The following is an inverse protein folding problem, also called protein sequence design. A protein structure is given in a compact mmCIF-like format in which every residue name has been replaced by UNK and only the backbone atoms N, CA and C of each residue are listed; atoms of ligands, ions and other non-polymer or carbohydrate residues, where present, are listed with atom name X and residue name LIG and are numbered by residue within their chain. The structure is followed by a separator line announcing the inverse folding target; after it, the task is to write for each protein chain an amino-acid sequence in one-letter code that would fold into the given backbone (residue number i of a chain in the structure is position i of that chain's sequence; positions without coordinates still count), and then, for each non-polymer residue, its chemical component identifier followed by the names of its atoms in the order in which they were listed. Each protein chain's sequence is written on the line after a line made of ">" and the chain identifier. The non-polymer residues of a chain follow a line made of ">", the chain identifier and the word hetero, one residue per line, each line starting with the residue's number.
data_IF_304257461518
#
_entry.id   IF_304257461518
#
_cell.length_a   1.000
_cell.length_b   1.000
_cell.length_c   1.000
_cell.angle_alpha   90.00
_cell.angle_beta   90.00
_cell.angle_gamma   90.00
#
_symmetry.space_group_name_H-M   'P 1'
#
loop_
_entity.id
_entity.type
_entity.pdbx_description
1 polymer ?
#
# COMPACT_ATOMS: atom_id res chain seq x y z
N UNK A 1 -7.74 -13.70 10.22
CA UNK A 1 -8.27 -14.54 8.92
C UNK A 1 -8.59 -13.56 7.70
N UNK A 2 -9.99 -12.71 8.14
CA UNK A 2 -10.07 -11.68 7.22
C UNK A 2 -9.33 -10.63 6.71
N UNK A 3 -8.27 -10.72 7.45
CA UNK A 3 -7.59 -9.67 6.71
C UNK A 3 -6.35 -10.16 5.80
N UNK A 4 -6.46 -11.74 6.23
CA UNK A 4 -5.00 -12.51 5.46
C UNK A 4 -6.09 -12.67 4.38
N UNK A 5 -7.34 -12.94 3.70
CA UNK A 5 -7.72 -12.72 2.58
C UNK A 5 -7.88 -11.90 1.65
N UNK A 6 -8.20 -10.86 2.69
CA UNK A 6 -8.47 -9.38 1.91
C UNK A 6 -7.46 -8.71 1.75
N UNK A 7 -6.06 -8.94 2.33
CA UNK A 7 -4.74 -8.26 1.77
C UNK A 7 -3.71 -9.65 0.66
N UNK A 8 -4.41 -10.72 0.36
CA UNK A 8 -3.97 -11.36 -0.76
C UNK A 8 -3.34 -10.82 -2.19
N UNK A 9 -2.20 -10.80 -1.85
CA UNK A 9 -1.28 -9.97 -2.76
C UNK A 9 -1.51 -8.34 -3.45
N UNK A 10 -2.22 -7.65 -2.29
CA UNK A 10 -2.36 -6.48 -1.82
C UNK A 10 -1.08 -5.40 -2.36
N UNK A 11 -0.09 -5.75 -2.27
CA UNK A 11 0.73 -4.93 -2.57
C UNK A 11 0.71 -4.50 -4.69
N UNK A 12 0.59 -4.91 -5.01
CA UNK A 12 0.09 -5.36 -6.14
C UNK A 12 -1.12 -3.97 -6.94
N UNK A 13 -2.10 -4.99 -6.40
CA UNK A 13 -3.35 -4.42 -6.48
C UNK A 13 -4.53 -3.59 -5.49
N UNK A 14 -4.08 -3.56 -4.19
CA UNK A 14 -4.70 -2.99 -2.66
C UNK A 14 -4.46 -1.92 -3.12
N UNK A 15 -3.71 -1.06 -3.47
CA UNK A 15 -3.24 0.99 -3.28
C UNK A 15 -5.06 1.88 -3.64
N UNK A 16 -5.53 1.40 -4.78
CA UNK A 16 -7.02 2.26 -5.51
C UNK A 16 -7.73 1.51 -4.31
N UNK A 17 -7.91 0.47 -3.65
CA UNK A 17 -8.89 -0.51 -3.27
C UNK A 17 -8.43 -0.40 -1.70
N UNK A 18 -7.91 0.62 -1.07
CA UNK A 18 -7.22 0.21 0.27
C UNK A 18 -8.81 0.74 1.07
N UNK A 19 -9.86 1.40 1.16
CA UNK A 19 -10.97 2.06 1.07
C UNK A 19 -12.17 0.78 1.50
N UNK A 20 -11.87 -0.47 0.24
CA UNK A 20 -12.70 -1.14 0.27
C UNK A 20 -12.22 -1.99 1.01
N UNK A 21 -11.24 -2.21 1.18
CA UNK A 21 -10.45 -3.41 2.35
C UNK A 21 -10.59 -2.95 3.57
N UNK A 22 -10.79 -2.03 4.05
CA UNK A 22 -10.89 -1.25 5.27
C UNK A 22 -12.66 -1.51 5.53
N UNK A 23 -13.29 -1.26 4.97
CA UNK A 23 -14.74 -1.41 4.98
C UNK A 23 -15.18 -3.11 5.25
N UNK A 24 -14.15 -3.94 4.27
CA UNK A 24 -14.36 -5.42 4.64
C UNK A 24 -14.06 -5.49 5.57
N UNK A 25 -12.91 -5.33 6.34
CA UNK A 25 -12.18 -5.76 7.48
C UNK A 25 -13.00 -4.83 9.14
N UNK A 26 -13.47 -3.99 8.34
CA UNK A 26 -14.68 -3.46 9.45
C UNK A 26 -16.26 -4.44 9.47
N UNK A 27 -16.14 -4.64 8.26
CA UNK A 27 -17.70 -5.70 8.58
C UNK A 27 -17.66 -6.65 8.97
N UNK A 28 -16.58 -7.58 8.63
CA UNK A 28 -16.12 -8.44 9.47
C UNK A 28 -15.73 -8.90 10.78
N UNK A 29 -15.33 -7.42 11.65
CA UNK A 29 -15.53 -7.08 13.40
C UNK A 29 -16.63 -7.10 13.44
N UNK A 30 -17.41 -6.32 12.60
CA UNK A 30 -18.70 -5.50 13.44
C UNK A 30 -19.38 -7.54 13.46
N UNK A 31 -19.23 -8.13 12.21
CA UNK A 31 -19.65 -9.80 12.59
C UNK A 31 -20.02 -10.35 13.62
N UNK A 32 -18.53 -10.47 14.14
CA UNK A 32 -17.45 -10.97 14.73
C UNK A 32 -18.07 -10.60 16.36
N UNK A 33 -18.09 -9.39 16.49
CA UNK A 33 -18.17 -8.87 17.87
C UNK A 33 -19.96 -8.38 17.92
N UNK A 34 -21.34 -9.33 17.11
CA UNK A 34 -22.44 -8.89 17.22
C UNK A 34 -22.67 -7.39 16.94
N UNK A 35 -22.06 -6.82 16.39
CA UNK A 35 -22.27 -4.87 16.54
C UNK A 35 -23.40 -4.68 15.71
N UNK A 36 -24.11 -3.73 16.07
CA UNK A 36 -25.02 -3.20 14.83
C UNK A 36 -24.16 -2.61 13.68
N UNK A 37 -24.67 -2.82 12.64
CA UNK A 37 -24.54 -2.31 11.30
C UNK A 37 -23.19 -0.51 11.28
N UNK A 38 -24.75 -0.01 11.94
CA UNK A 38 -24.35 1.84 12.39
C UNK A 38 -23.15 1.64 13.02
N UNK A 39 -22.57 1.18 14.01
CA UNK A 39 -21.66 1.29 14.88
C UNK A 39 -20.54 2.34 14.14
N UNK A 40 -20.37 3.26 14.67
CA UNK A 40 -19.19 3.95 13.92
C UNK A 40 -17.53 3.05 14.05
N UNK A 41 -17.34 3.01 12.74
CA UNK A 41 -15.86 2.28 12.64
C UNK A 41 -14.66 2.75 13.26
N UNK A 42 -14.57 4.38 14.10
CA UNK A 42 -13.45 4.54 14.71
C UNK A 42 -13.51 3.99 16.20
N UNK A 43 -14.78 3.48 16.41
CA UNK A 43 -15.01 3.04 17.52
C UNK A 43 -14.62 1.34 17.30
N UNK A 44 -15.11 0.75 16.36
CA UNK A 44 -14.40 -0.73 16.26
C UNK A 44 -12.96 -0.92 15.59
N UNK A 45 -12.37 -0.04 15.09
CA UNK A 45 -11.06 0.42 15.58
C UNK A 45 -10.28 -0.11 16.71
N UNK A 46 -10.33 1.33 17.51
CA UNK A 46 -10.38 1.51 18.85
C UNK A 46 -10.69 0.09 19.72
N UNK A 47 -11.60 -0.12 19.43
CA UNK A 47 -11.83 -1.34 20.56
C UNK A 47 -10.72 -2.53 19.72
N UNK A 48 -10.80 -3.23 18.77
CA UNK A 48 -10.12 -4.06 17.92
C UNK A 48 -8.18 -3.47 18.34
N UNK A 49 -8.03 -2.97 18.45
CA UNK A 49 -6.35 -2.05 18.67
C UNK A 49 -6.00 -1.97 16.62
N UNK A 50 -6.70 -1.70 15.88
CA UNK A 50 -6.55 -2.13 14.63
C UNK A 50 -6.32 -0.02 13.64
N UNK A 51 -5.15 -0.42 13.04
CA UNK A 51 -4.56 0.41 12.12
C UNK A 51 -5.59 0.22 10.86
N UNK A 52 -5.43 1.48 10.12
CA UNK A 52 -6.01 1.64 8.93
C UNK A 52 -5.51 0.72 7.78
N UNK A 53 -6.26 -0.37 6.85
CA UNK A 53 -5.83 -1.19 6.23
C UNK A 53 -4.87 -0.44 5.13
N UNK A 54 -4.91 0.64 4.65
CA UNK A 54 -4.19 1.60 3.75
C UNK A 54 -2.76 1.69 4.35
N UNK A 55 -2.37 1.72 5.60
CA UNK A 55 -1.31 1.31 6.14
C UNK A 55 -0.46 -0.12 6.06
N UNK A 56 -1.11 -1.32 6.19
CA UNK A 56 -0.78 -2.21 6.04
C UNK A 56 -0.26 -2.44 4.31
N UNK A 57 -1.51 -1.83 3.23
CA UNK A 57 -1.62 -1.80 1.78
C UNK A 57 0.04 -1.20 1.52
N UNK A 58 0.24 -0.01 2.29
CA UNK A 58 1.55 0.83 1.64
C UNK A 58 2.82 0.21 2.53
N UNK A 59 2.77 -0.63 3.50
CA UNK A 59 3.48 -1.24 3.80
C UNK A 59 4.71 -2.41 2.80
N UNK A 60 3.00 -3.24 2.19
CA UNK A 60 3.04 -4.73 1.23
C UNK A 60 3.70 -3.88 0.19
N UNK A 61 2.92 -2.54 -0.28
CA UNK A 61 3.84 -1.67 -1.63
C UNK A 61 5.46 -1.95 -1.44
N UNK A 62 5.56 -1.14 -0.56
CA UNK A 62 6.83 -0.64 -0.31
C UNK A 62 7.95 -2.15 -0.54
N UNK A 63 7.28 -3.33 0.45
CA UNK A 63 8.31 -4.54 0.08
C UNK A 63 8.48 -4.98 -1.05
N UNK A 64 6.74 -4.75 -1.70
CA UNK A 64 6.94 -5.24 -3.41
C UNK A 64 8.22 -4.51 -3.96
N UNK A 65 8.58 -3.23 -3.74
CA UNK A 65 9.22 -2.50 -4.15
C UNK A 65 10.72 -2.47 -4.44
N UNK A 66 10.77 -2.92 -3.20
CA UNK A 66 12.34 -3.46 -2.79
C UNK A 66 12.38 -4.83 -3.27
N UNK A 67 11.56 -5.53 -4.11
CA UNK A 67 11.69 -6.47 -4.62
C UNK A 67 12.08 -6.13 -5.91
N UNK A 68 11.28 -5.45 -6.44
CA UNK A 68 11.48 -4.96 -7.79
C UNK A 68 12.33 -4.48 -8.24
N UNK A 69 13.08 -3.04 -7.09
CA UNK A 69 14.34 -2.63 -7.38
C UNK A 69 15.83 -3.51 -7.30
N UNK A 70 15.48 -4.87 -6.48
CA UNK A 70 16.52 -5.92 -6.54
C UNK A 70 16.37 -7.17 -7.46
N UNK A 71 15.21 -7.10 -8.79
CA UNK A 71 15.15 -7.94 -9.89
C UNK A 71 16.08 -7.71 -10.89
N UNK A 72 17.16 -8.41 -11.07
CA UNK A 72 17.54 -8.38 -12.93
C UNK A 72 16.72 -8.01 -13.90
N UNK A 73 16.93 -6.90 -14.74
CA UNK A 73 16.68 -6.31 -15.58
C UNK A 73 15.84 -6.78 -16.77
N UNK A 74 15.80 -7.77 -17.00
CA UNK A 74 15.48 -8.97 -18.25
C UNK A 74 13.92 -9.82 -17.30
N UNK A 75 13.76 -9.73 -15.67
CA UNK A 75 12.25 -10.32 -15.72
C UNK A 75 11.50 -9.64 -15.34
N UNK A 76 10.07 -9.91 -16.11
CA UNK A 76 8.84 -9.03 -16.67
C UNK A 76 8.71 -8.31 -15.11
N UNK A 77 8.43 -8.65 -14.04
CA UNK A 77 8.02 -7.35 -13.05
C UNK A 77 8.45 -5.88 -12.90
N UNK A 78 9.90 -6.19 -13.08
CA UNK A 78 10.83 -5.27 -13.56
C UNK A 78 10.52 -4.67 -14.55
N UNK A 79 10.23 -4.82 -15.53
CA UNK A 79 9.70 -4.19 -16.82
C UNK A 79 8.43 -3.27 -16.93
N UNK A 80 7.85 -4.36 -16.55
CA UNK A 80 6.47 -3.97 -16.19
C UNK A 80 6.50 -2.27 -15.45
N UNK A 81 7.24 -2.46 -14.07
CA UNK A 81 7.48 -1.36 -13.36
C UNK A 81 7.90 -0.73 -13.97
N UNK A 82 9.13 -0.57 -14.74
CA UNK A 82 9.88 0.00 -15.47
C UNK A 82 8.92 1.10 -16.05
N UNK A 83 7.96 0.15 -16.81
CA UNK A 83 7.12 1.04 -18.20
C UNK A 83 6.19 1.60 -17.22
N UNK A 84 5.55 1.34 -16.34
CA UNK A 84 4.49 2.79 -15.81
C UNK A 84 5.54 3.44 -15.22
N UNK A 85 6.99 3.46 -15.04
CA UNK A 85 7.49 4.73 -14.04
C UNK A 85 7.82 5.64 -15.65
N UNK A 86 7.70 5.35 -16.48
CA UNK A 86 8.02 6.19 -17.80
C UNK A 86 6.40 6.98 -17.91
N UNK A 87 5.27 5.54 -17.58
CA UNK A 87 4.46 6.50 -17.85
C UNK A 87 3.61 7.41 -17.12
N UNK A 88 4.06 7.44 -16.01
CA UNK A 88 3.27 7.72 -14.27
C UNK A 88 2.91 9.32 -14.51
N UNK A 89 3.55 10.10 -15.53
CA UNK A 89 2.42 11.70 -15.99
C UNK A 89 1.65 11.19 -17.30
N UNK A 90 1.75 10.09 -17.19
CA UNK A 90 0.85 10.26 -18.75
C UNK A 90 -0.74 10.41 -17.94
N UNK A 91 -1.14 11.14 -18.49
CA UNK A 91 -3.20 11.35 -17.95
C UNK A 91 -3.70 10.20 -18.65
N UNK A 92 -3.76 10.12 -19.59
CA UNK A 92 -4.79 8.79 -20.40
C UNK A 92 -4.15 7.24 -20.00
N UNK A 93 -3.11 7.56 -18.45
CA UNK A 93 -3.33 5.94 -18.34
C UNK A 93 -3.86 5.52 -16.79
N UNK A 94 -5.17 5.41 -16.71
CA UNK A 94 -6.01 5.02 -15.55
C UNK A 94 -4.88 3.92 -14.70
N UNK A 95 -4.62 4.35 -13.08
CA UNK A 95 -4.65 3.08 -12.60
C UNK A 95 -3.13 2.55 -12.41
N UNK A 96 -2.45 3.68 -13.08
CA UNK A 96 -0.71 3.21 -12.58
C UNK A 96 -0.33 3.12 -11.27
N UNK A 97 0.43 1.38 -10.88
CA UNK A 97 0.72 1.48 -9.67
C UNK A 97 1.80 1.90 -9.11
N UNK A 98 2.93 2.71 -10.13
CA UNK A 98 3.69 3.52 -9.86
C UNK A 98 3.53 4.84 -9.72
N UNK A 99 2.19 5.25 -10.05
CA UNK A 99 1.94 6.77 -9.77
C UNK A 99 0.99 6.78 -8.18
N UNK A 100 0.54 5.58 -7.81
CA UNK A 100 0.22 5.59 -6.29
C UNK A 100 1.13 5.60 -5.32
N UNK A 101 2.50 5.10 -5.91
CA UNK A 101 3.82 4.29 -5.17
C UNK A 101 3.86 6.55 -4.57
N UNK A 102 4.20 6.78 -5.81
CA UNK A 102 4.87 8.12 -5.79
C UNK A 102 4.05 9.22 -5.07
N UNK A 103 2.58 8.86 -4.95
CA UNK A 103 1.69 9.66 -4.66
C UNK A 103 2.10 9.44 -2.67
N UNK A 104 1.64 8.26 -2.28
CA UNK A 104 1.92 7.59 -1.32
C UNK A 104 3.76 8.54 -0.31
N UNK A 105 4.64 8.26 -1.36
CA UNK A 105 5.77 8.68 -0.72
C UNK A 105 5.46 10.12 -1.09
N UNK A 106 5.20 11.05 -1.45
CA UNK A 106 5.01 12.76 -1.36
C UNK A 106 4.39 12.98 -0.27
N UNK A 107 3.27 12.34 -0.16
CA UNK A 107 2.29 12.53 1.19
C UNK A 107 3.31 12.30 2.87
N UNK A 108 4.45 11.76 2.70
CA UNK A 108 4.73 11.65 4.03
C UNK A 108 6.33 12.30 3.67
N UNK A 109 6.60 12.86 2.39
CA UNK A 109 7.89 13.67 2.24
C UNK A 109 9.14 12.98 1.87
N UNK A 110 8.69 11.41 1.25
CA UNK A 110 9.73 11.05 1.03
C UNK A 110 9.98 11.02 -0.42
N UNK A 111 10.06 11.83 -1.02
CA UNK A 111 9.53 11.51 -2.69
C UNK A 111 11.75 11.84 -3.21
N UNK A 112 12.02 12.18 -2.46
CA UNK A 112 13.79 11.87 -2.79
C UNK A 112 13.74 10.36 -2.92
N UNK A 113 13.09 9.21 -2.14
CA UNK A 113 13.09 8.00 -2.73
C UNK A 113 12.83 7.73 -3.77
N UNK A 114 11.35 8.58 -4.52
CA UNK A 114 11.11 8.38 -5.66
C UNK A 114 11.90 8.86 -6.62
N UNK A 115 12.63 9.13 -6.78
CA UNK A 115 13.94 10.30 -7.63
C UNK A 115 15.14 9.24 -7.81
N UNK A 116 15.45 8.72 -6.30
CA UNK A 116 16.52 7.89 -6.04
C UNK A 116 17.05 6.85 -7.05
N UNK A 117 15.27 6.16 -6.66
CA UNK A 117 15.36 4.57 -7.38
C UNK A 117 16.32 3.40 -6.76
N UNK A 118 16.83 3.92 -5.75
CA UNK A 118 17.95 3.10 -5.33
C UNK A 118 17.46 2.14 -3.62
N UNK A 119 18.13 0.90 -3.77
CA UNK A 119 17.56 -0.18 -2.84
C UNK A 119 18.29 0.08 -1.77
N UNK A 120 19.53 0.61 -1.07
CA UNK A 120 20.17 0.55 -0.11
C UNK A 120 19.44 1.58 0.33
N UNK A 121 19.24 2.87 -0.05
CA UNK A 121 18.64 3.79 0.65
C UNK A 121 17.56 3.90 1.00
N UNK A 122 16.48 2.98 0.43
CA UNK A 122 14.69 2.40 0.73
C UNK A 122 15.13 1.80 1.75
N UNK A 123 16.07 0.69 2.03
CA UNK A 123 16.47 -0.16 3.02
C UNK A 123 16.66 0.88 3.89
N UNK A 124 17.52 1.14 4.13
CA UNK A 124 17.72 2.44 5.17
C UNK A 124 16.98 3.19 5.56
N UNK A 125 15.99 3.63 5.46
CA UNK A 125 15.05 4.43 5.56
C UNK A 125 13.69 3.88 5.97
N UNK A 126 13.43 2.63 5.57
CA UNK A 126 12.42 1.45 5.45
C UNK A 126 11.58 1.69 6.69
N UNK A 127 12.33 1.90 7.62
CA UNK A 127 11.64 2.27 9.17
C UNK A 127 10.79 3.15 9.38
N UNK A 128 11.49 4.16 8.99
CA UNK A 128 11.29 5.90 9.10
C UNK A 128 9.88 6.29 8.22
N UNK A 129 10.13 5.58 7.03
CA UNK A 129 8.57 5.82 6.19
C UNK A 129 7.29 5.16 6.27
N UNK A 130 7.47 3.62 6.65
CA UNK A 130 6.96 2.97 7.62
C UNK A 130 5.58 3.40 8.57
N UNK A 131 6.78 4.10 9.40
CA UNK A 131 6.19 4.86 10.47
C UNK A 131 5.46 6.13 10.06
N UNK A 132 6.13 7.08 9.34
CA UNK A 132 5.68 8.16 9.09
C UNK A 132 4.22 8.02 8.23
N UNK A 133 3.77 6.77 8.06
CA UNK A 133 2.48 6.73 7.05
C UNK A 133 1.50 5.90 8.02
N UNK A 134 1.99 5.82 9.71
CA UNK A 134 0.97 5.57 10.64
C UNK A 134 -0.43 6.57 11.00
#
# INVERSE_FOLDING_TARGET
>A
IAESILLYQSEVWGCPYSNVIERGQLAFFKSVLALPRNTPDAYVRMETGRIHMQHKVYERMLKWWMKLLAMEEHRIPKLCYLRLRELVDVPSIPYNWALELRNYLTVIGAQNLWHDQNLISLKKTYKEITYAFK
#
